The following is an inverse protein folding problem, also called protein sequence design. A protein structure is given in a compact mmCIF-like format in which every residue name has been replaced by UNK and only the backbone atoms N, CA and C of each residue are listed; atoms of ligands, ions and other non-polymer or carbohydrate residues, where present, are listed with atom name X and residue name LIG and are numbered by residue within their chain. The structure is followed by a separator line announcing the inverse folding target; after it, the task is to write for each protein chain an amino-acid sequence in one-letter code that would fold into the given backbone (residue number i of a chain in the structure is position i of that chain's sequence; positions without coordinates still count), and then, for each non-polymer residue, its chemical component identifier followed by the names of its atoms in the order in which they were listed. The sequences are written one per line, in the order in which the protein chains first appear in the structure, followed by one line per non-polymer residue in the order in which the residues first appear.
data_IF_766420902319
#
_entry.id   IF_766420902319
#
_cell.length_a   1.000
_cell.length_b   1.000
_cell.length_c   1.000
_cell.angle_alpha   90.00
_cell.angle_beta   90.00
_cell.angle_gamma   90.00
#
_symmetry.space_group_name_H-M   'P 1'
#
loop_
_entity.id
_entity.type
_entity.pdbx_description
1 polymer ?
#
# COMPACT_ATOMS: atom_id res chain seq x y z
N UNK A 1 18.73 -60.89 -19.24
CA UNK A 1 18.09 -59.95 -19.57
C UNK A 1 18.20 -58.64 -18.23
N UNK A 2 19.01 -57.98 -18.30
CA UNK A 2 19.07 -56.71 -17.27
C UNK A 2 18.12 -55.61 -18.19
N UNK A 3 17.34 -55.39 -16.85
CA UNK A 3 16.80 -54.40 -16.97
C UNK A 3 17.60 -53.21 -17.04
N UNK A 4 17.86 -52.27 -17.32
CA UNK A 4 18.29 -50.85 -16.90
C UNK A 4 17.06 -50.18 -16.62
N UNK A 5 17.38 -50.03 -15.04
CA UNK A 5 16.21 -48.37 -14.51
C UNK A 5 16.74 -47.42 -14.72
N UNK A 6 16.16 -46.58 -15.83
CA UNK A 6 16.34 -44.89 -16.42
C UNK A 6 15.39 -44.22 -14.94
N UNK A 7 16.04 -43.98 -14.20
CA UNK A 7 16.10 -42.70 -12.72
C UNK A 7 15.58 -41.64 -13.64
N UNK A 8 14.40 -41.49 -13.30
CA UNK A 8 13.45 -40.42 -13.65
C UNK A 8 14.15 -38.64 -12.43
N UNK A 9 14.70 -38.14 -13.16
CA UNK A 9 15.00 -36.77 -12.59
C UNK A 9 13.94 -35.99 -12.28
N UNK A 10 13.91 -35.79 -11.23
CA UNK A 10 12.47 -34.78 -10.72
C UNK A 10 12.81 -33.49 -11.33
N UNK A 11 11.56 -33.08 -12.38
CA UNK A 11 11.69 -32.10 -13.17
C UNK A 11 11.91 -30.72 -12.55
N UNK A 12 11.56 -30.88 -11.53
CA UNK A 12 11.91 -29.74 -10.81
C UNK A 12 13.39 -29.20 -10.49
N UNK A 13 14.51 -29.81 -10.89
CA UNK A 13 15.60 -29.78 -10.58
C UNK A 13 16.16 -29.49 -12.33
N UNK A 14 15.71 -29.66 -13.23
CA UNK A 14 15.70 -29.48 -14.27
C UNK A 14 15.58 -27.67 -15.10
N UNK A 15 14.11 -27.60 -14.48
CA UNK A 15 13.71 -26.39 -14.48
C UNK A 15 14.68 -25.08 -13.46
N UNK A 16 15.23 -25.54 -12.46
CA UNK A 16 16.30 -24.78 -11.92
C UNK A 16 17.27 -24.20 -12.38
N UNK A 17 17.85 -25.27 -13.59
CA UNK A 17 19.12 -24.54 -14.24
C UNK A 17 18.67 -23.41 -15.58
N UNK A 18 17.77 -23.83 -15.93
CA UNK A 18 17.34 -22.67 -16.90
C UNK A 18 16.41 -21.06 -16.52
N UNK A 19 16.28 -21.24 -15.42
CA UNK A 19 15.85 -19.83 -15.02
C UNK A 19 16.92 -19.61 -14.70
N UNK A 20 17.82 -17.97 -15.51
CA UNK A 20 18.66 -17.35 -15.10
C UNK A 20 18.40 -16.95 -13.22
N UNK A 21 19.09 -16.81 -12.45
CA UNK A 21 19.10 -16.77 -11.29
C UNK A 21 18.66 -14.71 -12.00
N UNK A 22 17.43 -14.66 -10.81
CA UNK A 22 16.66 -12.85 -11.40
C UNK A 22 17.64 -12.84 -10.15
N UNK A 23 18.38 -11.34 -10.31
CA UNK A 23 19.32 -10.82 -9.01
C UNK A 23 17.37 -10.09 -9.20
N UNK A 24 17.51 -10.41 -8.00
CA UNK A 24 16.65 -9.57 -7.73
C UNK A 24 17.24 -8.26 -7.08
N UNK A 25 17.24 -7.29 -7.90
CA UNK A 25 17.23 -6.00 -8.15
C UNK A 25 16.79 -5.58 -7.03
N UNK A 26 17.44 -5.57 -5.67
CA UNK A 26 17.31 -4.62 -4.64
C UNK A 26 17.67 -3.00 -4.79
N UNK A 27 16.74 -2.41 -5.73
CA UNK A 27 16.37 -1.06 -5.99
C UNK A 27 16.62 -0.39 -4.50
N UNK A 28 17.77 0.27 -4.05
CA UNK A 28 17.77 0.93 -3.46
C UNK A 28 16.95 2.03 -2.91
N UNK A 29 16.62 2.32 -2.08
CA UNK A 29 15.94 3.86 -1.89
C UNK A 29 16.39 5.07 -2.72
N UNK A 30 17.59 5.25 -2.48
CA UNK A 30 18.27 6.23 -3.24
C UNK A 30 18.00 6.64 -5.22
N UNK A 31 17.55 5.38 -5.48
CA UNK A 31 17.15 5.48 -6.58
C UNK A 31 15.69 6.20 -7.52
N UNK A 32 14.75 6.27 -6.40
CA UNK A 32 13.51 6.75 -6.99
C UNK A 32 13.96 8.12 -6.94
N UNK A 33 13.10 8.34 -8.21
CA UNK A 33 12.76 9.87 -8.62
C UNK A 33 11.99 10.20 -7.74
N UNK A 34 12.37 11.75 -7.05
CA UNK A 34 11.92 12.42 -5.99
C UNK A 34 10.55 12.96 -6.33
N UNK A 35 10.39 13.73 -7.66
CA UNK A 35 9.46 13.64 -8.45
C UNK A 35 7.70 13.07 -8.16
N UNK A 36 8.02 11.35 -8.48
CA UNK A 36 7.35 10.50 -8.20
C UNK A 36 6.57 10.70 -6.88
N UNK A 37 7.24 11.09 -5.75
CA UNK A 37 6.81 10.97 -4.18
C UNK A 37 5.68 12.54 -3.80
N UNK A 38 6.10 13.38 -4.97
CA UNK A 38 5.84 14.50 -5.05
C UNK A 38 4.53 14.10 -5.54
N UNK A 39 3.86 13.89 -6.99
CA UNK A 39 3.07 13.77 -8.00
C UNK A 39 1.88 12.31 -7.00
N UNK A 40 2.56 11.48 -5.84
CA UNK A 40 1.78 10.67 -4.62
C UNK A 40 0.91 11.81 -4.31
N UNK A 41 2.14 12.30 -3.21
CA UNK A 41 1.41 13.58 -2.09
C UNK A 41 0.56 14.58 -2.88
N UNK A 42 0.53 15.03 -3.53
CA UNK A 42 -0.25 15.91 -4.61
C UNK A 42 -1.72 15.25 -4.82
N UNK A 43 -1.75 14.01 -5.01
CA UNK A 43 -2.93 13.48 -5.93
C UNK A 43 -3.64 12.50 -4.46
N UNK A 44 -3.08 12.75 -3.29
CA UNK A 44 -3.46 11.78 -1.92
C UNK A 44 -3.99 13.20 -1.79
N UNK A 45 -3.70 14.78 -1.53
CA UNK A 45 -4.19 15.57 -0.69
C UNK A 45 -5.28 15.95 -1.46
N UNK A 46 -5.29 16.15 -2.90
CA UNK A 46 -6.74 16.16 -3.61
C UNK A 46 -7.32 15.04 -3.25
N UNK A 47 -7.51 13.92 -3.28
CA UNK A 47 -7.94 12.91 -2.65
C UNK A 47 -8.91 13.29 -1.13
N UNK A 48 -7.61 13.59 -0.01
CA UNK A 48 -8.30 14.13 1.30
C UNK A 48 -9.60 15.06 1.41
N UNK A 49 -9.08 16.11 0.48
CA UNK A 49 -9.64 17.45 0.37
C UNK A 49 -11.63 16.79 0.00
N UNK A 50 -11.38 16.44 -1.00
CA UNK A 50 -12.91 15.46 -1.10
C UNK A 50 -13.78 14.97 -0.06
N UNK A 51 -12.74 14.77 0.85
CA UNK A 51 -13.66 13.90 2.15
C UNK A 51 -13.79 14.94 3.02
N UNK A 52 -13.05 16.27 3.36
CA UNK A 52 -12.91 17.11 4.62
C UNK A 52 -11.84 18.04 4.08
N UNK A 53 -11.64 19.70 3.71
CA UNK A 53 -10.96 20.57 4.34
C UNK A 53 -10.01 20.52 4.90
N UNK A 54 -10.34 19.98 6.08
CA UNK A 54 -9.69 19.50 7.59
C UNK A 54 -8.80 18.28 6.72
N UNK A 55 -8.52 17.64 6.01
CA UNK A 55 -7.31 16.67 5.90
C UNK A 55 -6.48 17.34 5.27
N UNK A 56 -5.51 16.39 5.04
CA UNK A 56 -4.20 17.40 3.87
C UNK A 56 -2.84 15.85 4.02
N UNK A 57 -2.06 15.65 2.92
CA UNK A 57 -0.95 15.34 2.77
C UNK A 57 0.19 16.22 2.67
N UNK A 58 0.97 16.01 3.75
CA UNK A 58 2.69 16.29 3.43
C UNK A 58 2.99 16.42 2.36
N UNK A 59 3.58 17.50 1.38
CA UNK A 59 4.07 17.20 0.28
C UNK A 59 5.66 16.82 -0.13
N UNK A 60 6.10 15.88 0.90
CA UNK A 60 7.14 15.22 0.81
C UNK A 60 7.09 13.68 1.34
N UNK A 61 7.34 12.58 0.43
CA UNK A 61 7.19 11.16 0.23
C UNK A 61 8.57 11.21 1.38
N UNK A 62 8.49 9.79 2.50
CA UNK A 62 10.20 9.44 3.30
C UNK A 62 9.85 8.01 2.27
N UNK A 63 11.15 7.39 2.39
CA UNK A 63 11.80 6.43 1.75
C UNK A 63 11.97 5.40 3.17
N UNK A 64 11.61 4.94 4.04
CA UNK A 64 12.47 4.23 5.39
C UNK A 64 12.98 3.14 4.77
N UNK A 65 14.22 2.84 6.10
CA UNK A 65 15.61 1.87 4.97
C UNK A 65 15.34 0.45 5.22
N UNK A 66 14.23 0.44 6.00
CA UNK A 66 13.53 -0.98 6.37
C UNK A 66 12.26 -1.15 6.74
N UNK A 67 11.32 -2.03 6.20
CA UNK A 67 9.94 -2.08 6.87
C UNK A 67 9.83 -3.34 7.77
N UNK A 68 11.02 -3.79 8.23
CA UNK A 68 11.02 -4.35 9.31
C UNK A 68 10.47 -3.82 11.19
N UNK A 69 9.36 -3.43 11.06
CA UNK A 69 8.75 -3.48 12.41
C UNK A 69 7.37 -3.43 11.95
N UNK A 70 6.93 -4.24 13.05
CA UNK A 70 5.46 -4.91 13.55
C UNK A 70 4.72 -3.80 13.70
N UNK A 71 4.40 -3.40 12.38
CA UNK A 71 3.36 -2.14 11.76
C UNK A 71 2.11 -2.40 12.02
N UNK A 72 1.76 -3.91 11.83
CA UNK A 72 0.14 -4.85 11.34
C UNK A 72 -0.53 -4.10 12.34
N UNK A 73 -0.55 -3.81 13.53
CA UNK A 73 -1.43 -3.81 14.64
C UNK A 73 -2.09 -2.51 14.27
N UNK A 74 -3.88 -2.62 13.90
CA UNK A 74 -4.62 -1.74 13.80
C UNK A 74 -4.25 -0.68 12.43
N UNK A 75 -3.52 -1.05 11.46
CA UNK A 75 -3.59 -0.82 10.14
C UNK A 75 -4.89 -1.75 9.25
N UNK A 76 -5.31 -0.80 8.46
CA UNK A 76 -5.76 -1.54 7.25
C UNK A 76 -5.30 -1.52 6.15
N UNK A 77 -5.25 -2.66 4.95
CA UNK A 77 -4.47 -2.89 4.21
C UNK A 77 -5.68 -2.69 2.83
N UNK A 78 -5.08 -1.99 1.91
CA UNK A 78 -5.75 -1.67 0.29
C UNK A 78 -4.73 -2.34 -0.30
N UNK A 79 -5.48 -3.49 -1.28
CA UNK A 79 -4.66 -4.10 -2.87
C UNK A 79 -5.44 -3.60 -3.77
N UNK A 80 -4.54 -3.08 -4.59
CA UNK A 80 -5.06 -2.18 -6.09
C UNK A 80 -4.26 -3.42 -6.83
N UNK A 81 -4.98 -3.86 -7.29
CA UNK A 81 -4.63 -4.66 -9.04
C UNK A 81 -4.51 -3.20 -10.01
N UNK A 82 -3.31 -3.07 -10.50
CA UNK A 82 -2.58 -2.00 -11.73
C UNK A 82 -3.02 -2.99 -13.23
N UNK A 83 -3.68 -1.98 -13.68
CA UNK A 83 -4.23 -2.13 -15.63
C UNK A 83 -2.84 -2.37 -15.85
N UNK A 84 -2.07 -2.90 -16.74
CA UNK A 84 -1.43 -2.76 -17.68
C UNK A 84 0.25 -3.34 -17.50
N UNK A 85 -0.26 -3.84 -15.93
CA UNK A 85 0.95 -4.30 -15.54
C UNK A 85 1.23 -5.51 -14.91
N UNK A 86 1.87 -6.80 -14.66
CA UNK A 86 1.82 -7.85 -13.52
C UNK A 86 2.40 -7.36 -12.13
N UNK A 87 1.40 -6.62 -11.79
CA UNK A 87 1.67 -6.31 -10.09
C UNK A 87 0.51 -6.20 -9.77
N UNK A 88 0.71 -6.21 -8.31
CA UNK A 88 -0.16 -4.78 -7.39
C UNK A 88 0.39 -4.12 -6.61
N UNK A 89 -0.17 -3.25 -6.17
CA UNK A 89 0.29 -1.98 -5.49
C UNK A 89 -0.99 -2.05 -3.98
N UNK A 90 0.08 -2.19 -2.66
CA UNK A 90 -0.50 -2.07 -1.05
C UNK A 90 -0.05 -0.34 -0.81
N UNK A 91 -1.72 -0.05 -0.11
CA UNK A 91 -1.82 1.31 0.60
C UNK A 91 -1.93 0.62 2.47
N UNK A 92 -1.07 0.77 3.26
CA UNK A 92 -1.08 0.60 4.42
C UNK A 92 -1.39 2.29 5.70
N UNK A 93 -2.58 2.16 6.11
CA UNK A 93 -3.30 3.48 6.98
C UNK A 93 -3.72 3.01 8.30
N UNK A 94 -3.79 3.19 9.16
CA UNK A 94 -3.86 2.94 10.75
C UNK A 94 -5.56 3.12 10.66
N UNK A 95 -6.59 2.81 11.53
CA UNK A 95 -7.61 2.36 11.69
C UNK A 95 -8.09 3.83 12.02
N UNK A 96 -7.35 4.68 13.43
CA UNK A 96 -7.75 5.90 13.51
C UNK A 96 -7.65 6.87 12.81
N UNK A 97 -6.78 6.45 11.72
CA UNK A 97 -7.09 8.13 10.15
C UNK A 97 -8.48 7.74 10.11
N UNK A 98 -8.86 6.92 9.50
CA UNK A 98 -10.09 6.52 8.80
C UNK A 98 -11.54 7.14 9.93
N UNK A 99 -11.57 6.88 11.27
CA UNK A 99 -11.80 7.53 12.21
C UNK A 99 -12.39 8.77 12.30
N UNK A 100 -10.55 9.51 12.49
CA UNK A 100 -10.89 10.89 12.64
C UNK A 100 -10.96 11.61 10.86
N UNK A 101 -10.95 10.85 9.85
CA UNK A 101 -11.44 11.45 8.67
C UNK A 101 -13.19 11.04 8.64
N UNK A 102 -14.01 10.44 8.93
CA UNK A 102 -15.23 10.37 9.40
C UNK A 102 -15.83 11.37 10.31
N UNK A 103 -14.77 11.84 11.68
CA UNK A 103 -15.68 13.09 12.51
C UNK A 103 -15.15 14.22 11.04
N UNK A 104 -13.90 14.54 10.71
CA UNK A 104 -13.83 15.47 9.99
C UNK A 104 -14.75 15.86 8.62
N UNK A 105 -15.28 14.73 8.16
CA UNK A 105 -16.34 14.45 7.18
C UNK A 105 -17.91 15.14 7.88
N UNK A 106 -18.08 14.48 8.79
CA UNK A 106 -18.96 15.08 9.93
C UNK A 106 -19.38 16.65 10.04
N UNK A 107 -17.74 17.24 9.99
CA UNK A 107 -17.59 19.09 10.66
C UNK A 107 -17.06 18.54 11.94
N UNK A 108 -16.85 17.49 12.87
CA UNK A 108 -16.16 17.72 13.91
C UNK A 108 -14.76 18.08 14.19
N UNK A 109 -14.61 18.27 14.90
CA UNK A 109 -13.10 19.08 15.48
C UNK A 109 -12.48 17.93 16.28
N UNK A 110 -12.58 16.89 16.74
CA UNK A 110 -11.56 16.36 17.64
C UNK A 110 -12.62 14.52 17.90
N UNK A 111 -11.56 13.60 17.67
CA UNK A 111 -12.27 12.32 18.35
C UNK A 111 -12.10 12.66 19.86
N UNK A 112 -13.40 11.89 20.31
CA UNK A 112 -13.49 11.66 22.04
C UNK A 112 -12.73 10.28 22.35
N UNK A 113 -11.69 10.79 22.80
CA UNK A 113 -10.68 10.35 23.58
C UNK A 113 -10.81 8.86 24.00
N UNK A 114 -11.83 7.98 23.91
CA UNK A 114 -12.75 6.79 24.20
C UNK A 114 -12.70 6.32 22.67
N UNK A 115 -12.77 6.93 21.83
CA UNK A 115 -13.12 6.40 20.28
C UNK A 115 -11.41 6.24 19.81
N UNK A 116 -10.79 7.05 19.76
CA UNK A 116 -9.49 6.26 19.68
C UNK A 116 -8.67 4.87 19.99
N UNK A 117 -9.41 4.54 20.88
CA UNK A 117 -9.18 3.04 21.42
C UNK A 117 -9.45 2.14 21.04
N UNK A 118 -8.51 1.43 20.02
CA UNK A 118 -8.90 0.03 19.84
C UNK A 118 -10.14 -0.60 19.50
N UNK A 119 -11.08 -0.52 18.85
CA UNK A 119 -12.43 -1.36 18.58
C UNK A 119 -12.13 -1.73 17.21
N UNK A 120 -12.58 -3.03 16.96
CA UNK A 120 -12.88 -3.35 15.34
C UNK A 120 -13.84 -2.40 14.82
N UNK A 121 -13.42 -2.05 13.58
CA UNK A 121 -14.08 -0.76 12.75
C UNK A 121 -15.53 -0.98 12.55
N UNK A 122 -16.66 0.43 12.82
CA UNK A 122 -18.07 0.21 12.27
C UNK A 122 -18.16 -0.19 10.83
N UNK A 123 -19.52 -0.29 11.17
CA UNK A 123 -19.91 -1.04 9.60
C UNK A 123 -19.61 0.83 8.57
N UNK A 124 -20.20 1.71 9.44
CA UNK A 124 -20.14 3.05 8.92
C UNK A 124 -18.42 3.41 8.35
N UNK A 125 -17.10 3.04 9.03
CA UNK A 125 -15.81 3.29 9.15
C UNK A 125 -15.90 2.45 7.78
N UNK A 126 -16.14 1.13 7.90
CA UNK A 126 -15.78 0.64 6.83
C UNK A 126 -16.03 0.70 5.31
N UNK A 127 -17.48 1.51 5.44
CA UNK A 127 -17.89 2.38 4.21
C UNK A 127 -17.32 3.73 3.82
N UNK A 128 -17.06 3.98 4.54
CA UNK A 128 -16.21 5.27 4.23
C UNK A 128 -14.34 4.56 3.71
N UNK A 129 -13.99 3.59 4.71
CA UNK A 129 -12.66 3.48 4.35
C UNK A 129 -12.60 2.68 2.56
N UNK A 130 -13.83 2.06 2.47
CA UNK A 130 -14.04 1.46 0.94
C UNK A 130 -14.53 2.67 -0.22
N UNK A 131 -15.07 3.72 0.40
CA UNK A 131 -15.39 5.13 -0.42
C UNK A 131 -13.98 5.24 -0.78
N UNK A 132 -12.99 6.06 0.76
CA UNK A 132 -11.89 6.21 0.28
C UNK A 132 -10.83 5.53 -0.71
N UNK A 133 -10.65 4.52 -0.33
CA UNK A 133 -10.17 3.16 -0.85
C UNK A 133 -10.22 3.63 -2.91
N UNK A 134 -11.32 3.56 -3.00
CA UNK A 134 -11.82 3.70 -4.32
C UNK A 134 -11.35 4.75 -5.08
N UNK A 135 -11.84 5.72 -4.31
CA UNK A 135 -10.97 7.39 -4.46
C UNK A 135 -9.53 7.48 -4.72
N UNK A 136 -8.46 6.56 -4.02
CA UNK A 136 -7.10 6.36 -3.76
C UNK A 136 -7.33 5.95 -5.09
N UNK A 137 -7.98 4.81 -5.86
CA UNK A 137 -7.12 4.15 -6.88
C UNK A 137 -6.94 5.21 -8.25
N UNK A 138 -7.12 6.27 -7.96
CA UNK A 138 -6.94 7.60 -9.35
C UNK A 138 -5.67 7.86 -9.31
N UNK A 139 -4.72 7.57 -8.02
CA UNK A 139 -3.61 8.00 -7.57
C UNK A 139 -2.40 7.37 -8.69
N UNK A 140 -2.96 6.32 -9.12
CA UNK A 140 -2.15 5.23 -9.49
C UNK A 140 -2.05 5.77 -11.10
N UNK A 141 -2.81 6.77 -11.36
CA UNK A 141 -3.39 7.48 -13.02
C UNK A 141 -2.40 8.71 -13.04
N UNK A 142 -2.00 8.89 -14.19
CA UNK A 142 -0.55 8.16 -14.04
C UNK A 142 0.59 8.12 -13.17
N UNK A 143 1.75 7.33 -13.13
CA UNK A 143 2.19 6.67 -14.12
C UNK A 143 1.66 5.52 -14.42
N UNK A 144 0.95 4.48 -13.37
CA UNK A 144 0.96 2.86 -13.80
C UNK A 144 -0.77 2.56 -14.42
N UNK A 145 -1.01 3.79 -14.98
CA UNK A 145 -2.57 3.65 -15.78
C UNK A 145 -3.81 3.18 -14.45
N UNK A 146 -5.04 3.09 -14.99
CA UNK A 146 -6.15 2.75 -13.79
C UNK A 146 -5.78 1.25 -13.17
N UNK A 147 -6.29 2.11 -11.65
CA UNK A 147 -6.21 0.74 -10.51
C UNK A 147 -7.35 0.55 -10.58
N UNK A 148 -7.85 -0.82 -9.81
CA UNK A 148 -8.70 -1.35 -9.24
C UNK A 148 -9.24 -2.03 -7.79
N UNK A 149 -9.50 -1.20 -6.58
CA UNK A 149 -9.56 -2.02 -5.27
C UNK A 149 -9.88 -3.50 -5.73
N UNK A 150 -8.70 -4.26 -5.32
CA UNK A 150 -9.30 -5.55 -5.56
C UNK A 150 -9.52 -6.51 -4.40
N UNK A 151 -9.22 -6.25 -2.72
CA UNK A 151 -9.18 -6.23 -1.50
C UNK A 151 -9.22 -5.25 -0.61
N UNK A 152 -9.51 -5.35 0.86
CA UNK A 152 -9.27 -5.10 2.05
C UNK A 152 -9.21 -5.94 2.91
N UNK A 153 -8.11 -5.62 3.57
CA UNK A 153 -7.60 -6.41 4.86
C UNK A 153 -7.41 -5.46 6.45
N UNK A 154 -8.10 -6.32 7.03
CA UNK A 154 -8.85 -5.88 8.46
C UNK A 154 -7.57 -5.48 9.33
N UNK A 155 -7.45 -4.71 10.29
CA UNK A 155 -6.49 -5.00 11.61
C UNK A 155 -6.79 -6.91 12.12
N UNK A 156 -6.39 -7.44 12.68
CA UNK A 156 -6.57 -8.46 13.02
C UNK A 156 -6.95 -9.73 12.20
N UNK A 157 -6.87 -9.57 10.37
CA UNK A 157 -6.54 -10.56 9.69
C UNK A 157 -6.07 -11.32 9.28
N UNK A 158 -5.52 -12.80 9.63
CA UNK A 158 -4.28 -13.25 9.82
C UNK A 158 -3.63 -13.71 8.38
N UNK A 159 -4.22 -13.32 7.01
CA UNK A 159 -3.69 -12.78 5.72
C UNK A 159 -3.57 -12.09 5.34
N UNK A 160 -2.25 -11.24 5.87
CA UNK A 160 -1.49 -10.29 5.04
C UNK A 160 -0.91 -11.21 4.44
N UNK A 161 -0.78 -10.30 2.54
CA UNK A 161 -0.26 -10.68 1.48
C UNK A 161 1.48 -11.47 1.96
N UNK A 162 2.01 -12.51 1.65
CA UNK A 162 3.03 -12.28 1.47
C UNK A 162 4.26 -11.57 0.34
N UNK A 163 3.31 -11.30 -0.20
CA UNK A 163 3.34 -10.01 -1.42
C UNK A 163 4.32 -9.00 -1.22
N UNK A 164 4.17 -8.49 0.04
CA UNK A 164 4.72 -7.31 0.63
C UNK A 164 6.36 -7.69 0.29
N UNK A 165 6.84 -8.87 0.78
CA UNK A 165 8.34 -8.80 0.38
C UNK A 165 8.89 -8.48 -1.35
N UNK A 166 9.55 -7.71 -1.27
CA UNK A 166 10.05 -6.89 -2.63
C UNK A 166 9.47 -5.97 -3.38
N UNK A 167 8.26 -5.33 -2.24
CA UNK A 167 8.16 -3.35 -2.93
C UNK A 167 8.66 -3.06 -2.64
N UNK A 168 9.02 -1.65 -2.92
CA UNK A 168 9.27 -0.36 -2.51
C UNK A 168 8.34 0.64 -1.61
N UNK A 169 8.51 0.80 -0.54
CA UNK A 169 7.78 1.38 0.69
C UNK A 169 7.69 2.91 0.11
N UNK A 170 6.93 4.03 0.29
CA UNK A 170 6.50 4.92 0.49
C UNK A 170 5.76 5.28 1.59
N UNK A 171 6.38 6.51 2.35
CA UNK A 171 5.59 6.83 3.46
C UNK A 171 5.35 8.10 2.89
N UNK A 172 3.56 8.66 3.62
CA UNK A 172 3.34 10.08 3.37
C UNK A 172 2.62 10.25 5.15
N UNK A 173 2.85 11.63 5.22
CA UNK A 173 2.35 11.84 6.24
C UNK A 173 1.21 12.45 6.33
N UNK A 174 -0.12 12.19 6.99
CA UNK A 174 -1.47 12.27 6.34
C UNK A 174 -1.47 13.46 8.02
N UNK A 175 -2.22 14.49 7.53
CA UNK A 175 -3.27 15.37 8.77
C UNK A 175 -4.80 15.12 8.68
N UNK A 176 -5.24 14.78 9.81
CA UNK A 176 -6.52 15.55 10.02
C UNK A 176 -7.31 15.36 11.37
N UNK A 177 -8.25 17.00 11.11
CA UNK A 177 -7.93 17.99 12.36
C UNK A 177 -6.82 18.05 12.90
N UNK A 178 -6.71 17.45 14.17
CA UNK A 178 -5.10 18.02 14.86
C UNK A 178 -4.49 16.61 15.39
N UNK A 179 -4.79 15.01 14.54
CA UNK A 179 -4.46 14.19 14.32
C UNK A 179 -3.40 13.96 13.39
N UNK A 180 -1.85 13.33 13.27
CA UNK A 180 -1.04 12.88 12.23
C UNK A 180 -0.87 11.17 11.80
N UNK A 181 -1.13 10.93 10.89
CA UNK A 181 -1.18 9.66 10.65
C UNK A 181 -0.15 9.40 9.72
N UNK A 182 0.60 7.97 9.69
CA UNK A 182 1.59 7.55 8.38
C UNK A 182 0.38 6.87 7.33
N UNK A 183 0.49 7.14 5.42
CA UNK A 183 0.07 6.13 5.05
C UNK A 183 1.28 5.62 4.41
N UNK A 184 1.45 4.29 4.21
CA UNK A 184 2.63 3.44 4.02
C UNK A 184 1.87 3.22 2.59
N UNK A 185 2.70 3.57 0.83
CA UNK A 185 2.42 3.04 -0.17
C UNK A 185 3.45 1.89 -0.58
N UNK A 186 3.23 0.74 -0.97
CA UNK A 186 4.27 -0.18 -2.13
C UNK A 186 3.59 -0.10 -3.09
N UNK A 187 5.09 -0.27 -3.76
CA UNK A 187 4.95 -0.52 -5.34
C UNK A 187 5.90 -1.20 -5.74
N UNK A 188 5.70 -2.09 -6.73
CA UNK A 188 6.32 -3.02 -7.52
C UNK A 188 7.74 -2.29 -8.38
N UNK A 189 8.88 -3.14 -7.16
CA UNK A 189 10.12 -1.94 -8.05
C UNK A 189 10.48 -2.22 -9.64
N UNK A 190 9.84 -3.48 -10.15
CA UNK A 190 10.57 -3.53 -11.49
C UNK A 190 9.60 -2.30 -12.52
N UNK A 191 8.29 -1.62 -12.07
CA UNK A 191 7.39 -1.19 -13.04
C UNK A 191 7.32 0.75 -12.64
N UNK A 192 8.89 0.86 -11.99
CA UNK A 192 8.38 2.52 -11.57
C UNK A 192 8.97 3.02 -12.54
N UNK A 193 8.04 4.16 -13.06
CA UNK A 193 8.41 4.64 -14.69
C UNK A 193 9.53 5.29 -13.91
N UNK A 194 10.60 5.78 -14.80
CA UNK A 194 11.10 6.92 -14.47
C UNK A 194 10.59 8.11 -15.11
N UNK A 195 10.55 9.19 -14.50
CA UNK A 195 9.86 10.15 -15.41
C UNK A 195 11.08 11.14 -15.92
N UNK A 196 10.90 11.15 -17.28
CA UNK A 196 12.09 11.69 -17.51
C UNK A 196 11.66 13.14 -18.22
#
# INVERSE_FOLDING_TARGET
MMMTSIAAVPIREALRRFLPAHKTLELQPKEMDPGLGRTFSAKIDETLRKFSAKASCGSEASFPESTTGNRTAGMITLVFALDGTVGKAFIQLPVVFIKELLVASLGGNSLAENSAASGEPTNVEKRLAITFANKLADIFTPPFGPAVLESIFWPGESNLPAELQGLVPMTFLLSVIDGESELVLFLPAPQIPTLI
#
